data_IF_497651018151
#
_entry.id   IF_497651018151
#
_cell.length_a   1.000
_cell.length_b   1.000
_cell.length_c   1.000
_cell.angle_alpha   90.00
_cell.angle_beta   90.00
_cell.angle_gamma   90.00
#
_symmetry.space_group_name_H-M   'P 1'
#
loop_
_entity.id
_entity.type
_entity.pdbx_description
1 polymer ?
#
# COMPACT_ATOMS: atom_id res chain seq x y z
N UNK A 1 9.56 21.16 13.60
CA UNK A 1 9.49 20.80 14.88
C UNK A 1 8.99 19.30 14.52
N UNK A 2 9.19 18.09 15.34
CA UNK A 2 8.62 16.57 14.99
C UNK A 2 6.94 16.76 15.27
N UNK A 3 6.30 16.90 14.53
CA UNK A 3 4.70 16.25 15.25
C UNK A 3 4.51 15.12 15.94
N UNK A 4 4.43 15.33 17.30
CA UNK A 4 4.61 14.17 18.03
C UNK A 4 2.76 13.89 18.08
N UNK A 5 2.63 12.39 17.25
CA UNK A 5 1.23 12.28 17.47
C UNK A 5 0.66 11.65 18.69
N UNK A 6 -0.42 12.39 19.37
CA UNK A 6 -0.72 11.79 20.50
C UNK A 6 -1.47 10.52 20.35
N UNK A 7 -0.76 9.24 20.82
CA UNK A 7 -1.70 7.93 20.47
C UNK A 7 -2.94 8.28 21.40
N UNK A 8 -4.58 7.89 20.60
CA UNK A 8 -5.21 7.25 21.95
C UNK A 8 -4.92 6.04 22.10
N UNK A 9 -4.64 6.16 23.75
CA UNK A 9 -4.69 5.08 24.52
C UNK A 9 -6.19 4.35 25.03
N UNK A 10 -7.21 4.91 24.54
CA UNK A 10 -8.09 4.10 25.31
C UNK A 10 -8.56 2.40 25.04
N UNK A 11 -9.20 2.26 25.87
CA UNK A 11 -9.31 0.40 25.65
C UNK A 11 -9.71 0.18 24.22
N UNK A 12 -10.66 1.06 23.57
CA UNK A 12 -11.24 0.80 22.63
C UNK A 12 -10.56 0.74 21.55
N UNK A 13 -9.16 2.10 21.36
CA UNK A 13 -8.23 1.83 20.84
C UNK A 13 -7.27 0.68 20.79
N UNK A 14 -7.16 0.54 22.10
CA UNK A 14 -5.92 -0.56 21.70
C UNK A 14 -6.92 -2.05 21.36
N UNK A 15 -7.43 -2.17 21.29
CA UNK A 15 -8.61 -3.19 21.03
C UNK A 15 -8.44 -3.48 19.70
N UNK A 16 -8.68 -2.04 18.65
CA UNK A 16 -8.72 -1.70 17.81
C UNK A 16 -7.44 -2.34 16.66
N UNK A 17 -5.78 -1.56 17.42
CA UNK A 17 -4.60 -1.51 16.84
C UNK A 17 -4.67 -3.44 16.71
N UNK A 18 -5.07 -3.90 18.22
CA UNK A 18 -4.39 -5.33 18.47
C UNK A 18 -5.49 -6.43 17.17
N UNK A 19 -6.37 -5.97 16.55
CA UNK A 19 -7.25 -6.46 15.63
C UNK A 19 -6.33 -6.08 14.35
N UNK A 20 -5.76 -4.88 14.15
CA UNK A 20 -5.31 -4.47 12.97
C UNK A 20 -3.79 -4.98 12.79
N UNK A 21 -3.46 -5.49 13.62
CA UNK A 21 -1.77 -6.14 13.61
C UNK A 21 -2.31 -7.49 13.73
N UNK A 22 -3.28 -8.48 14.02
CA UNK A 22 -3.83 -9.32 13.71
C UNK A 22 -4.05 -9.47 12.04
N UNK A 23 -4.95 -8.45 11.65
CA UNK A 23 -5.33 -8.67 10.38
C UNK A 23 -3.81 -8.41 8.82
N UNK A 24 -2.86 -7.47 9.78
CA UNK A 24 -1.38 -7.29 8.77
C UNK A 24 -1.02 -8.85 8.95
N UNK A 25 -0.96 -9.44 10.24
CA UNK A 25 -0.58 -10.77 10.06
C UNK A 25 -1.13 -11.62 8.93
N UNK A 26 -2.00 -11.97 8.93
CA UNK A 26 -3.08 -12.59 8.72
C UNK A 26 -2.88 -12.20 6.74
N UNK A 27 -2.60 -10.83 6.67
CA UNK A 27 -2.26 -10.80 5.54
C UNK A 27 -0.77 -11.12 4.53
N UNK A 28 0.11 -11.03 6.01
CA UNK A 28 1.13 -11.58 5.10
C UNK A 28 1.50 -13.71 5.09
N UNK A 29 0.77 -13.76 5.80
CA UNK A 29 0.11 -15.41 6.09
C UNK A 29 -0.15 -15.62 4.76
N UNK A 30 -1.17 -14.79 4.10
CA UNK A 30 -1.25 -14.78 2.86
C UNK A 30 -0.78 -14.60 1.55
N UNK A 31 0.12 -14.29 1.73
CA UNK A 31 1.04 -13.69 0.61
C UNK A 31 2.00 -15.17 0.55
N UNK A 32 2.40 -15.40 1.50
CA UNK A 32 3.02 -16.38 1.90
C UNK A 32 2.63 -17.58 1.20
N UNK A 33 0.97 -18.11 1.64
CA UNK A 33 0.59 -18.98 0.73
C UNK A 33 -0.09 -19.09 -0.51
N UNK A 34 -0.18 -17.93 -0.97
CA UNK A 34 -0.58 -17.86 -2.61
C UNK A 34 1.11 -18.16 -3.48
N UNK A 35 1.82 -17.45 -2.63
CA UNK A 35 2.82 -16.89 -3.67
C UNK A 35 3.80 -18.66 -3.80
N UNK A 36 3.60 -19.39 -2.56
CA UNK A 36 4.40 -20.91 -2.31
C UNK A 36 3.19 -21.92 -3.29
N UNK A 37 1.97 -21.64 -3.34
CA UNK A 37 1.17 -22.13 -4.20
C UNK A 37 1.05 -22.13 -5.72
N UNK A 38 1.63 -20.74 -6.08
CA UNK A 38 1.89 -20.37 -7.28
C UNK A 38 2.55 -20.45 -8.28
N UNK A 39 3.42 -20.19 -9.42
CA UNK A 39 4.62 -19.59 -10.05
C UNK A 39 5.77 -18.98 -9.55
N UNK A 40 5.31 -18.40 -7.86
CA UNK A 40 5.98 -17.54 -7.08
C UNK A 40 5.56 -15.70 -7.50
N UNK A 41 6.12 -14.76 -7.15
CA UNK A 41 6.13 -13.59 -7.27
C UNK A 41 6.96 -12.46 -6.35
N UNK A 42 6.34 -11.53 -6.07
CA UNK A 42 7.02 -10.22 -5.28
C UNK A 42 6.44 -10.59 -3.85
N UNK A 43 7.54 -11.17 -2.94
CA UNK A 43 7.27 -11.21 -1.51
C UNK A 43 7.73 -9.93 -0.51
N UNK A 44 8.90 -9.40 -1.36
CA UNK A 44 9.20 -8.49 -0.31
C UNK A 44 8.36 -7.28 -0.25
N UNK A 45 8.48 -6.37 -0.91
CA UNK A 45 7.53 -5.41 -1.10
C UNK A 45 6.06 -5.89 -0.50
N UNK A 46 5.26 -7.27 -1.06
CA UNK A 46 4.12 -7.68 -0.69
C UNK A 46 4.31 -7.53 0.64
N UNK A 47 4.97 -8.08 1.31
CA UNK A 47 5.37 -8.01 3.15
C UNK A 47 5.58 -6.62 4.09
N UNK A 48 6.08 -5.89 3.19
CA UNK A 48 6.30 -4.66 3.94
C UNK A 48 5.20 -3.95 3.92
N UNK A 49 4.19 -3.74 2.75
CA UNK A 49 2.71 -3.04 2.66
C UNK A 49 1.63 -3.79 3.82
N UNK A 50 1.76 -4.76 4.38
CA UNK A 50 0.59 -5.40 4.95
C UNK A 50 0.12 -4.67 6.14
N UNK A 51 1.18 -3.48 6.88
CA UNK A 51 0.25 -2.75 8.07
C UNK A 51 -0.55 -1.58 7.46
N UNK A 52 -0.07 -1.08 6.47
CA UNK A 52 -0.87 -0.28 5.92
C UNK A 52 -2.23 -0.56 5.16
N UNK A 53 -1.82 -1.59 4.72
CA UNK A 53 -3.46 -2.17 3.96
C UNK A 53 -4.23 -2.29 4.76
N UNK A 54 -3.42 -3.38 5.85
CA UNK A 54 -4.55 -3.22 7.19
C UNK A 54 -5.53 -2.27 7.18
N UNK A 55 -4.62 -1.14 7.94
CA UNK A 55 -5.13 -0.16 8.49
C UNK A 55 -6.00 0.73 7.55
N UNK A 56 -5.89 0.53 6.37
CA UNK A 56 -6.83 1.35 4.99
C UNK A 56 -8.01 0.35 5.14
N UNK A 57 -7.82 -1.04 4.94
CA UNK A 57 -9.31 -1.74 4.27
C UNK A 57 -10.19 -2.20 5.70
N UNK A 58 -9.31 -2.15 6.72
CA UNK A 58 -10.28 -2.90 7.97
C UNK A 58 -10.57 -2.11 9.04
N UNK A 59 -10.13 -0.52 8.60
CA UNK A 59 -10.37 0.30 9.77
C UNK A 59 -10.73 2.04 8.86
N UNK A 60 -10.32 2.05 7.95
CA UNK A 60 -10.30 3.83 7.73
C UNK A 60 -11.26 4.07 5.92
N UNK A 61 -10.82 3.28 5.08
CA UNK A 61 -11.82 3.03 4.05
C UNK A 61 -13.39 2.83 4.21
N UNK A 62 -13.64 3.97 3.51
CA UNK A 62 -15.07 3.78 3.17
C UNK A 62 -15.37 2.76 1.89
N UNK A 63 -15.95 1.87 1.84
CA UNK A 63 -16.35 0.69 0.54
C UNK A 63 -17.36 -0.27 0.82
N UNK A 64 -18.44 -0.37 -0.13
CA UNK A 64 -19.36 -1.70 0.08
C UNK A 64 -18.59 -2.63 -0.90
N UNK A 65 -18.41 -4.21 -0.47
CA UNK A 65 -18.47 -5.13 -1.16
C UNK A 65 -19.46 -5.71 -2.08
N UNK A 66 -20.72 -5.53 -1.47
CA UNK A 66 -22.11 -5.86 -2.71
C UNK A 66 -22.17 -4.67 -3.60
N UNK A 67 -21.43 -3.70 -3.76
CA UNK A 67 -21.53 -2.59 -4.49
C UNK A 67 -20.28 -2.08 -4.92
N UNK A 68 -19.46 -2.61 -5.31
CA UNK A 68 -17.84 -2.14 -5.28
C UNK A 68 -17.85 -1.14 -6.12
N UNK A 69 -18.76 -0.56 -7.23
CA UNK A 69 -18.76 0.37 -7.73
C UNK A 69 -19.18 2.16 -7.41
N UNK A 70 -19.67 1.56 -6.13
CA UNK A 70 -20.24 2.59 -5.58
C UNK A 70 -19.69 4.12 -5.97
N UNK A 71 -20.43 5.03 -6.11
CA UNK A 71 -19.42 6.01 -6.67
C UNK A 71 -19.50 7.29 -5.33
N UNK A 72 -19.50 7.70 -3.92
CA UNK A 72 -19.02 7.65 -3.07
C UNK A 72 -17.91 6.91 -2.37
N UNK A 73 -17.92 5.62 -2.81
CA UNK A 73 -16.43 5.32 -1.81
C UNK A 73 -15.25 5.56 -2.13
N UNK A 74 -13.92 5.60 -1.21
CA UNK A 74 -12.64 6.00 -0.75
C UNK A 74 -12.39 5.08 -2.39
N UNK A 75 -11.02 5.89 -3.10
CA UNK A 75 -10.35 4.94 -3.94
C UNK A 75 -8.97 4.77 -3.53
N UNK A 76 -8.29 3.41 -3.98
CA UNK A 76 -7.42 2.82 -3.43
C UNK A 76 -6.27 2.48 -4.57
N UNK A 77 -5.39 2.82 -5.24
CA UNK A 77 -4.33 2.63 -5.92
C UNK A 77 -2.72 2.63 -5.67
N UNK A 78 -2.83 1.21 -6.04
CA UNK A 78 -1.65 0.17 -5.61
C UNK A 78 -0.75 0.76 -6.88
N UNK A 79 0.17 1.98 -6.97
CA UNK A 79 1.19 2.14 -7.64
C UNK A 79 2.21 1.52 -7.72
N UNK A 80 2.63 0.52 -6.62
CA UNK A 80 4.11 -0.67 -7.36
C UNK A 80 3.02 -1.40 -6.88
N UNK A 81 2.52 -1.92 -8.37
CA UNK A 81 1.37 -2.98 -8.98
C UNK A 81 1.89 -4.36 -8.99
N UNK A 82 3.27 -4.26 -8.55
CA UNK A 82 3.83 -5.95 -8.80
C UNK A 82 3.57 -6.09 -7.90
N UNK A 83 3.06 -5.87 -6.32
CA UNK A 83 2.59 -6.66 -4.84
C UNK A 83 1.23 -6.65 -4.88
N UNK A 84 0.87 -7.00 -6.11
CA UNK A 84 -0.84 -7.31 -6.15
C UNK A 84 -1.13 -8.48 -5.55
N UNK A 85 -0.28 -9.50 -5.14
CA UNK A 85 -0.73 -10.69 -4.09
C UNK A 85 -1.49 -10.23 -2.67
N UNK A 86 -0.66 -9.63 -1.89
CA UNK A 86 -0.80 -8.89 -0.71
C UNK A 86 -2.61 -7.51 -1.48
N UNK A 87 -2.64 -6.94 -2.02
CA UNK A 87 -3.56 -6.18 -2.46
C UNK A 87 -4.85 -7.51 -2.87
N UNK A 88 -4.52 -8.84 -3.31
CA UNK A 88 -5.32 -9.41 -4.00
C UNK A 88 -6.13 -9.94 -2.63
N UNK A 89 -5.16 -10.26 -1.89
CA UNK A 89 -5.49 -11.07 -0.73
C UNK A 89 -6.19 -9.88 0.44
N UNK A 90 -5.91 -8.55 0.42
CA UNK A 90 -6.72 -7.64 1.38
C UNK A 90 -8.17 -7.73 0.73
N UNK A 91 -8.05 -7.53 -0.46
CA UNK A 91 -9.76 -6.96 -1.51
C UNK A 91 -10.39 -8.46 -0.47
N UNK A 92 -9.84 -9.93 -0.60
CA UNK A 92 -10.36 -11.07 -0.31
C UNK A 92 -11.00 -11.17 0.86
N UNK A 93 -10.12 -10.78 1.66
CA UNK A 93 -10.32 -10.56 3.27
C UNK A 93 -11.79 -9.47 3.73
N UNK A 94 -11.24 -8.68 3.07
CA UNK A 94 -12.33 -7.50 2.69
C UNK A 94 -14.02 -7.63 2.12
N UNK A 95 -14.26 -9.14 1.92
CA UNK A 95 -14.99 -9.84 0.83
C UNK A 95 -15.80 -9.32 -0.51
N UNK A 96 -14.96 -8.89 -1.17
CA UNK A 96 -14.92 -8.79 -2.22
C UNK A 96 -15.00 -10.12 -3.34
N UNK A 97 -13.76 -11.01 -2.79
CA UNK A 97 -14.26 -12.59 -3.33
C UNK A 97 -13.64 -13.36 -2.83
N UNK A 98 -13.86 -14.55 -2.82
CA UNK A 98 -13.55 -15.80 -2.15
C UNK A 98 -11.47 -15.86 -2.38
N UNK A 99 -11.25 -15.48 -0.85
CA UNK A 99 -9.90 -16.05 -0.78
C UNK A 99 -9.14 -17.11 -1.46
N UNK A 100 -9.96 -18.56 -1.70
CA UNK A 100 -9.76 -19.59 -2.54
C UNK A 100 -9.62 -19.52 -3.85
N UNK A 101 -10.23 -18.56 -4.41
CA UNK A 101 -9.60 -18.10 -5.65
C UNK A 101 -8.43 -17.45 -6.13
N UNK A 102 -7.84 -16.36 -5.10
CA UNK A 102 -6.76 -16.07 -5.09
C UNK A 102 -5.63 -17.38 -4.73
N UNK A 103 -6.07 -17.82 -3.91
CA UNK A 103 -5.01 -18.97 -3.51
C UNK A 103 -4.78 -20.42 -4.68
N UNK A 104 -5.61 -20.42 -5.24
CA UNK A 104 -5.64 -21.31 -6.16
C UNK A 104 -5.37 -20.66 -7.38
N UNK A 105 -5.66 -19.51 -8.22
CA UNK A 105 -5.56 -19.14 -9.48
C UNK A 105 -4.42 -17.81 -9.81
N UNK A 106 -4.02 -17.22 -8.24
CA UNK A 106 -3.06 -16.86 -9.04
C UNK A 106 -1.63 -16.72 -9.95
N UNK A 107 -1.51 -16.01 -10.25
CA UNK A 107 -0.59 -16.04 -12.01
C UNK A 107 -0.83 -17.45 -12.27
N UNK A 108 -2.00 -18.10 -12.86
CA UNK A 108 -2.59 -19.32 -13.51
C UNK A 108 -3.10 -18.08 -14.86
N UNK A 109 -2.74 -19.08 -15.96
CA UNK A 109 -3.13 -18.41 -17.61
C UNK A 109 -4.39 -18.28 -17.35
N UNK A 110 -4.65 -17.27 -17.68
CA UNK A 110 -6.34 -16.82 -17.82
C UNK A 110 -7.19 -16.54 -16.92
N UNK A 111 -6.44 -16.87 -15.51
CA UNK A 111 -7.15 -16.42 -14.34
C UNK A 111 -7.05 -14.30 -13.75
N UNK A 112 -7.69 -14.08 -13.73
CA UNK A 112 -7.89 -12.64 -13.35
C UNK A 112 -6.91 -11.70 -11.92
N UNK A 113 -6.57 -13.41 -11.23
CA UNK A 113 -5.80 -12.66 -10.25
C UNK A 113 -4.35 -13.06 -10.75
N UNK A 114 -3.56 -11.99 -11.31
CA UNK A 114 -2.10 -11.70 -11.88
C UNK A 114 -1.63 -11.10 -10.95
N UNK A 115 -0.02 -10.67 -11.76
CA UNK A 115 0.93 -10.51 -10.72
C UNK A 115 0.89 -8.73 -10.59
N UNK A 116 0.01 -7.93 -11.56
CA UNK A 116 -0.50 -6.66 -11.47
C UNK A 116 -1.88 -6.97 -11.84
N UNK A 117 -2.47 -6.27 -10.89
CA UNK A 117 -4.38 -6.56 -11.17
C UNK A 117 -4.81 -5.56 -11.73
N UNK A 118 -5.64 -6.46 -13.20
CA UNK A 118 -6.54 -5.20 -13.70
C UNK A 118 -7.93 -5.13 -13.15
N UNK A 119 -8.24 -4.02 -13.23
CA UNK A 119 -8.99 -2.96 -12.88
C UNK A 119 -10.65 -3.68 -13.29
N UNK A 120 -10.52 -3.93 -14.50
CA UNK A 120 -11.01 -4.89 -15.27
C UNK A 120 -11.97 -5.86 -15.05
N UNK A 121 -11.01 -6.90 -14.25
CA UNK A 121 -11.16 -8.20 -13.74
C UNK A 121 -11.16 -8.35 -12.34
N UNK A 122 -10.48 -7.57 -11.45
CA UNK A 122 -10.86 -7.41 -10.01
C UNK A 122 -11.80 -6.57 -9.34
N UNK A 123 -12.55 -6.81 -8.70
CA UNK A 123 -13.64 -6.35 -8.40
C UNK A 123 -12.93 -5.47 -6.68
N UNK A 124 -13.50 -4.12 -7.09
CA UNK A 124 -12.68 -3.35 -5.50
C UNK A 124 -11.25 -3.10 -6.18
N UNK A 125 -10.43 -3.05 -7.53
CA UNK A 125 -9.65 -2.26 -7.96
C UNK A 125 -9.96 -1.39 -8.82
N UNK A 126 -8.88 -0.02 -8.44
CA UNK A 126 -9.42 1.18 -8.72
C UNK A 126 -8.68 1.55 -9.96
N UNK A 127 -7.16 0.69 -10.37
CA UNK A 127 -6.27 1.43 -11.22
C UNK A 127 -5.55 -0.04 -11.69
N UNK A 128 -5.11 -0.31 -12.97
CA UNK A 128 -4.44 -1.49 -13.46
C UNK A 128 -3.10 -0.98 -13.43
N UNK A 129 -2.39 -0.96 -12.42
CA UNK A 129 -0.65 -0.50 -11.96
C UNK A 129 -0.19 -1.65 -13.12
N UNK A 130 1.22 -1.46 -13.24
CA UNK A 130 2.45 -1.80 -13.51
C UNK A 130 3.93 -1.43 -13.91
N UNK A 131 3.32 -0.36 -14.96
CA UNK A 131 4.83 1.00 -14.76
C UNK A 131 4.54 1.66 -13.37
N UNK A 132 5.68 1.64 -12.72
CA UNK A 132 6.08 2.47 -11.64
C UNK A 132 5.67 4.33 -12.17
N UNK A 133 5.59 4.79 -11.26
CA UNK A 133 5.18 6.09 -11.07
C UNK A 133 4.32 7.00 -11.98
N UNK A 134 2.99 5.47 -12.51
CA UNK A 134 1.78 6.34 -12.56
C UNK A 134 0.48 6.08 -11.86
N UNK A 135 0.88 5.68 -11.02
CA UNK A 135 -0.01 5.24 -9.74
C UNK A 135 -0.35 6.69 -9.81
N UNK A 136 0.41 7.69 -9.19
CA UNK A 136 0.47 8.53 -8.35
C UNK A 136 -0.54 9.43 -9.27
N UNK A 137 -0.22 9.51 -10.48
CA UNK A 137 -0.97 10.69 -11.40
C UNK A 137 -2.66 10.14 -11.59
N UNK A 138 -2.38 8.85 -11.65
CA UNK A 138 -4.17 8.37 -11.50
C UNK A 138 -4.89 8.86 -10.75
N UNK A 139 -4.34 8.63 -9.28
CA UNK A 139 -4.68 9.12 -7.91
C UNK A 139 -5.41 10.24 -8.20
N UNK A 140 -4.20 11.31 -8.44
CA UNK A 140 -4.25 12.80 -9.06
C UNK A 140 -5.66 13.21 -9.69
N UNK A 141 -5.74 12.77 -10.36
CA UNK A 141 -7.06 12.62 -11.57
C UNK A 141 -8.08 12.29 -10.84
N UNK A 142 -8.12 11.28 -10.12
CA UNK A 142 -9.30 10.77 -8.94
C UNK A 142 -9.77 11.75 -8.75
N UNK A 143 -8.62 12.40 -7.58
CA UNK A 143 -8.78 13.07 -6.36
C UNK A 143 -9.31 14.96 -7.05
N UNK A 144 -9.02 15.06 -8.00
CA UNK A 144 -9.31 15.61 -8.96
C UNK A 144 -10.81 15.78 -9.54
N UNK A 145 -11.28 14.87 -9.96
CA UNK A 145 -12.57 14.59 -10.33
C UNK A 145 -13.16 14.66 -8.81
N UNK A 146 -13.09 13.96 -7.58
CA UNK A 146 -14.03 14.19 -6.56
C UNK A 146 -14.29 15.68 -6.65
N UNK A 147 -13.24 16.60 -6.42
CA UNK A 147 -13.55 17.52 -6.12
C UNK A 147 -14.24 18.93 -7.33
N UNK A 148 -14.21 18.36 -8.17
CA UNK A 148 -15.05 19.05 -9.44
C UNK A 148 -16.56 18.35 -9.20
N UNK A 149 -16.71 17.17 -8.64
CA UNK A 149 -17.94 16.45 -8.37
C UNK A 149 -18.61 16.92 -7.02
N UNK A 150 -17.87 17.36 -6.26
CA UNK A 150 -18.36 17.98 -4.93
C UNK A 150 -18.76 16.87 -4.22
N UNK A 151 -17.57 15.67 -4.07
CA UNK A 151 -17.72 14.64 -3.66
C UNK A 151 -16.67 14.50 -2.34
N UNK A 152 -16.77 13.90 -1.21
CA UNK A 152 -16.12 13.56 -0.17
C UNK A 152 -15.63 12.68 0.01
N UNK A 153 -15.22 11.93 -1.28
CA UNK A 153 -14.24 10.44 -1.27
C UNK A 153 -12.78 11.20 -0.80
N UNK A 154 -12.08 10.00 -0.12
CA UNK A 154 -11.08 10.22 -0.17
C UNK A 154 -10.20 9.07 -1.06
N UNK A 155 -9.04 9.70 -2.00
CA UNK A 155 -7.77 9.09 -2.82
C UNK A 155 -6.63 8.59 -1.83
N UNK A 156 -6.20 7.29 -1.78
CA UNK A 156 -5.31 6.80 -1.32
C UNK A 156 -4.50 6.24 -2.38
N UNK A 157 -3.02 6.27 -2.42
CA UNK A 157 -2.25 5.90 -3.34
C UNK A 157 -0.66 5.46 -2.53
N UNK A 158 -0.84 4.23 -2.82
CA UNK A 158 0.26 3.70 -1.96
C UNK A 158 1.65 3.71 -3.08
N UNK A 159 3.09 4.25 -2.97
CA UNK A 159 4.07 4.39 -3.83
C UNK A 159 5.25 3.68 -2.84
N UNK A 160 6.11 2.74 -4.03
CA UNK A 160 7.41 2.53 -3.08
C UNK A 160 8.60 3.17 -4.07
N UNK A 161 9.71 2.62 -3.54
CA UNK A 161 10.71 3.58 -3.67
C UNK A 161 11.30 4.02 -5.19
N UNK A 162 11.11 2.60 -5.86
CA UNK A 162 11.27 2.59 -7.09
C UNK A 162 10.41 4.18 -8.23
N UNK A 163 8.90 4.20 -7.55
CA UNK A 163 8.11 5.19 -8.21
C UNK A 163 8.74 6.97 -7.63
N UNK A 164 9.69 6.57 -6.74
CA UNK A 164 10.00 7.77 -6.80
C UNK A 164 11.49 8.15 -7.44
N UNK A 165 11.84 6.82 -8.30
CA UNK A 165 12.80 7.20 -9.46
C UNK A 165 12.29 7.68 -10.47
N UNK A 166 11.03 7.39 -10.88
CA UNK A 166 10.12 8.19 -11.89
C UNK A 166 9.62 9.39 -11.83
N UNK A 167 9.73 10.00 -12.82
CA UNK A 167 9.61 11.52 -13.22
C UNK A 167 8.09 11.99 -13.64
N UNK A 168 7.39 10.87 -13.63
CA UNK A 168 5.76 11.43 -13.56
C UNK A 168 5.50 11.80 -12.37
N UNK A 169 6.01 10.55 -11.17
CA UNK A 169 5.88 10.88 -9.95
C UNK A 169 5.76 12.47 -9.33
N UNK A 170 6.86 13.39 -9.77
CA UNK A 170 7.39 14.08 -9.07
C UNK A 170 5.94 14.98 -9.97
N UNK A 171 5.68 15.08 -11.31
CA UNK A 171 4.54 15.71 -12.15
C UNK A 171 3.54 15.63 -11.07
N UNK A 172 3.06 14.47 -10.93
CA UNK A 172 1.83 14.22 -10.33
C UNK A 172 1.95 15.04 -8.96
N UNK A 173 3.05 15.31 -8.39
CA UNK A 173 3.14 15.77 -7.10
C UNK A 173 3.15 17.52 -7.03
N UNK A 174 3.44 18.03 -8.04
CA UNK A 174 3.36 19.26 -8.76
C UNK A 174 1.80 19.48 -8.72
N UNK A 175 1.10 18.71 -9.39
CA UNK A 175 0.02 18.91 -10.33
C UNK A 175 -1.23 18.69 -9.11
N UNK A 176 -0.98 17.56 -7.56
CA UNK A 176 -1.56 17.42 -6.39
C UNK A 176 -1.81 19.10 -5.47
N UNK A 177 -0.69 19.32 -5.47
CA UNK A 177 -0.51 20.45 -4.80
C UNK A 177 -0.76 21.82 -5.37
N UNK A 178 -0.42 22.02 -6.80
CA UNK A 178 -1.47 23.13 -7.37
C UNK A 178 -2.92 23.28 -7.79
N UNK A 179 -3.78 21.81 -7.67
CA UNK A 179 -4.85 21.67 -7.51
C UNK A 179 -5.44 21.56 -6.33
N UNK A 180 -4.82 21.52 -5.00
CA UNK A 180 -4.91 21.56 -3.85
C UNK A 180 -5.90 20.83 -3.49
N UNK A 181 -5.01 19.98 -3.63
CA UNK A 181 -6.20 18.06 -3.64
C UNK A 181 -5.75 17.17 -2.44
N UNK A 182 -6.24 18.33 -1.07
CA UNK A 182 -6.31 17.71 -0.17
C UNK A 182 -7.08 16.56 0.57
N UNK A 183 -7.64 15.68 -0.50
CA UNK A 183 -8.26 14.92 -0.28
C UNK A 183 -7.56 13.82 -1.30
N UNK A 184 -6.41 14.20 -1.22
CA UNK A 184 -5.61 13.04 -1.66
C UNK A 184 -4.62 12.44 -0.92
N UNK A 185 -4.60 11.38 -0.39
CA UNK A 185 -3.08 10.49 0.53
C UNK A 185 -2.08 9.82 -0.11
N UNK A 186 -0.81 10.16 -0.25
CA UNK A 186 0.21 9.04 -1.06
C UNK A 186 0.67 8.38 0.18
N UNK A 187 1.39 6.89 0.24
CA UNK A 187 1.68 6.57 1.48
C UNK A 187 3.09 5.93 0.52
N UNK A 188 3.85 6.29 1.00
CA UNK A 188 5.44 5.65 0.59
C UNK A 188 5.52 4.69 1.40
N UNK A 189 5.99 3.22 0.72
CA UNK A 189 6.49 2.25 1.32
C UNK A 189 7.74 2.50 1.09
N UNK A 190 8.26 3.08 2.29
CA UNK A 190 10.11 3.30 1.98
C UNK A 190 10.65 2.08 3.09
N UNK A 191 11.23 1.13 1.71
CA UNK A 191 11.50 0.01 2.51
C UNK A 191 13.12 0.41 2.11
N UNK A 192 13.71 1.06 1.29
CA UNK A 192 15.06 1.42 0.78
C UNK A 192 15.69 -0.16 -0.14
N UNK A 193 15.13 -0.41 -0.74
CA UNK A 193 15.77 -1.65 -1.26
C UNK A 193 14.86 -2.09 -2.98
N UNK A 194 15.66 -2.18 -3.62
CA UNK A 194 14.97 -2.09 -5.32
C UNK A 194 15.38 -3.58 -5.56
N UNK A 195 15.34 -3.71 -6.99
CA UNK A 195 15.25 -5.28 -7.53
C UNK A 195 16.57 -5.48 -7.27
N UNK A 196 17.06 -4.26 -7.51
CA UNK A 196 19.17 -4.68 -7.77
C UNK A 196 19.87 -4.40 -6.29
N UNK A 197 19.28 -4.17 -5.62
CA UNK A 197 19.81 -3.64 -4.24
C UNK A 197 19.71 -2.32 -3.45
N UNK A 198 20.18 -1.76 -2.81
CA UNK A 198 20.12 -0.39 -1.73
C UNK A 198 18.79 0.90 -2.38
N UNK A 199 18.53 1.28 -2.52
CA UNK A 199 18.12 2.64 -3.28
C UNK A 199 19.16 3.42 -3.44
N UNK A 200 20.17 3.70 -2.43
CA UNK A 200 21.00 4.65 -1.99
C UNK A 200 22.12 4.00 -3.38
N UNK A 201 22.25 3.41 -3.29
CA UNK A 201 23.47 2.50 -4.30
C UNK A 201 22.88 2.32 -5.34
N UNK A 202 21.59 2.50 -5.74
CA UNK A 202 21.25 2.16 -6.92
C UNK A 202 20.94 3.17 -7.86
N UNK A 203 19.95 4.70 -7.22
CA UNK A 203 19.86 5.55 -7.50
C UNK A 203 18.85 6.09 -6.38
N UNK A 204 20.28 7.47 -6.12
CA UNK A 204 19.48 8.15 -4.85
C UNK A 204 18.41 8.92 -4.90
N UNK A 205 17.43 8.70 -3.63
CA UNK A 205 16.23 9.30 -3.41
C UNK A 205 15.93 10.23 -2.87
N UNK A 206 16.88 10.29 -1.65
CA UNK A 206 16.95 11.05 0.13
C UNK A 206 17.58 12.88 -0.65
N UNK A 207 16.76 13.76 -0.09
CA UNK A 207 15.74 13.50 1.14
C UNK A 207 14.70 13.84 0.90
N UNK A 208 13.76 12.06 0.81
CA UNK A 208 12.47 12.18 0.33
C UNK A 208 11.64 13.28 1.14
N UNK A 209 11.36 13.13 2.02
CA UNK A 209 10.57 14.27 2.89
C UNK A 209 10.72 15.57 2.25
N UNK A 210 12.14 16.17 2.07
CA UNK A 210 12.23 17.95 1.89
C UNK A 210 11.85 17.78 0.75
N UNK A 211 11.98 16.67 -0.27
CA UNK A 211 11.18 16.92 -1.98
C UNK A 211 9.91 17.19 -1.62
N UNK A 212 9.09 16.19 -0.66
CA UNK A 212 7.69 16.35 -0.86
C UNK A 212 7.41 17.43 -0.59
N UNK A 213 7.76 18.26 0.60
CA UNK A 213 8.01 19.60 1.56
C UNK A 213 8.27 20.50 0.43
N UNK A 214 9.30 20.46 -0.86
CA UNK A 214 9.40 21.73 -1.64
C UNK A 214 8.25 21.78 -2.39
N UNK A 215 7.44 20.65 -3.01
CA UNK A 215 6.37 20.63 -3.42
C UNK A 215 4.93 21.18 -2.93
N UNK A 216 4.86 21.46 -1.88
CA UNK A 216 4.07 22.12 -0.53
C UNK A 216 2.67 20.80 -0.62
N UNK A 217 3.55 19.25 -0.29
CA UNK A 217 2.78 18.72 0.50
C UNK A 217 2.98 19.08 1.86
N UNK A 218 1.86 18.04 2.75
CA UNK A 218 2.10 18.10 3.97
C UNK A 218 2.46 16.86 4.16
N UNK A 219 3.51 16.19 5.10
CA UNK A 219 4.08 15.16 5.21
C UNK A 219 4.08 14.54 6.59
N UNK A 220 4.12 13.68 7.08
CA UNK A 220 4.38 12.65 8.37
C UNK A 220 5.30 11.65 8.26
N UNK A 221 5.94 11.59 8.94
CA UNK A 221 7.33 10.72 8.92
C UNK A 221 6.64 9.14 9.82
N UNK A 222 6.86 8.22 10.04
CA UNK A 222 6.58 7.31 10.99
C UNK A 222 7.20 5.60 10.65
N UNK A 223 6.77 5.43 11.32
CA UNK A 223 7.51 3.86 11.74
C UNK A 223 5.84 3.05 11.10
N UNK A 224 6.19 2.37 9.36
CA UNK A 224 5.11 2.15 8.59
C UNK A 224 5.08 0.39 9.30
N UNK A 225 5.26 -0.07 10.43
CA UNK A 225 5.21 -1.06 11.04
C UNK A 225 4.35 -1.26 12.73
N UNK A 226 4.28 0.21 12.49
CA UNK A 226 3.30 0.86 14.00
C UNK A 226 2.32 0.87 13.45
N UNK A 227 1.39 -0.39 13.82
CA UNK A 227 0.18 0.22 13.73
C UNK A 227 -0.67 1.17 13.76
N UNK A 228 -0.46 1.92 14.95
CA UNK A 228 -0.94 3.06 15.93
C UNK A 228 -0.68 3.77 15.18
N UNK A 229 0.85 4.09 14.55
CA UNK A 229 1.17 5.61 14.22
C UNK A 229 0.62 5.68 12.71
N UNK A 230 0.54 4.40 11.68
CA UNK A 230 0.14 4.50 10.15
C UNK A 230 -1.42 4.22 10.40
N UNK A 231 -2.06 4.02 11.44
CA UNK A 231 -3.59 4.37 11.38
C UNK A 231 -4.11 6.33 12.08
N UNK A 232 -3.10 6.70 12.83
CA UNK A 232 -3.08 7.82 13.39
C UNK A 232 -2.42 8.56 12.57
N UNK A 233 -1.72 8.73 11.62
CA UNK A 233 -0.99 9.47 10.54
C UNK A 233 -2.20 9.57 9.29
N UNK A 234 -3.03 8.64 8.60
CA UNK A 234 -4.54 8.34 8.11
C UNK A 234 -4.92 9.41 8.91
N UNK A 235 -5.89 8.89 10.03
CA UNK A 235 -6.93 9.73 10.48
C UNK A 235 -6.41 11.30 10.83
N UNK A 236 -5.48 11.74 10.89
CA UNK A 236 -4.96 13.10 10.86
C UNK A 236 -4.38 14.01 8.99
N UNK A 237 -4.77 13.01 8.44
CA UNK A 237 -5.01 13.59 7.16
C UNK A 237 -5.78 15.43 6.96
N UNK A 238 -4.83 16.33 6.43
CA UNK A 238 -5.33 17.73 6.88
C UNK A 238 -6.65 17.79 5.98
N UNK A 239 -8.18 17.31 6.26
CA UNK A 239 -9.05 17.67 5.11
C UNK A 239 -8.81 19.16 5.45
N UNK A 240 -9.81 19.66 4.37
CA UNK A 240 -9.89 21.08 4.24
C UNK A 240 -9.02 22.62 4.13
N UNK A 241 -7.28 21.74 4.03
CA UNK A 241 -6.24 22.94 4.49
C UNK A 241 -5.97 22.73 3.05
N UNK A 242 -6.22 22.33 1.91
CA UNK A 242 -5.78 22.83 0.23
C UNK A 242 -4.25 22.34 0.03
N UNK A 243 -4.19 21.21 0.56
CA UNK A 243 -3.01 20.52 0.65
C UNK A 243 -2.76 19.17 0.11
N UNK A 244 -1.99 18.99 -0.69
CA UNK A 244 -2.39 17.07 -0.47
C UNK A 244 -1.17 16.77 0.59
N UNK A 245 -1.10 15.41 0.82
CA UNK A 245 -0.91 14.84 2.11
C UNK A 245 -0.07 13.42 1.95
N UNK A 246 1.05 13.40 1.97
CA UNK A 246 2.29 12.01 2.07
C UNK A 246 2.46 11.58 3.33
N UNK A 247 2.39 10.25 3.62
CA UNK A 247 2.88 9.37 4.94
C UNK A 247 4.33 8.55 4.43
N UNK A 248 5.31 8.81 4.63
CA UNK A 248 6.72 8.90 4.42
C UNK A 248 6.55 7.17 5.94
N UNK A 249 6.21 6.01 5.25
CA UNK A 249 6.14 4.93 6.05
C UNK A 249 7.29 3.88 6.08
N UNK A 250 8.54 3.96 6.95
CA UNK A 250 10.13 3.70 7.21
C UNK A 250 9.13 2.25 7.80
N UNK A 251 9.82 1.16 6.61
CA UNK A 251 9.62 -0.25 6.62
C UNK A 251 10.28 -0.66 6.43
N UNK A 252 10.35 -2.04 6.53
CA UNK A 252 11.47 -3.34 6.08
C UNK A 252 10.57 -4.61 5.20
N UNK A 253 11.98 -4.35 4.10
CA UNK A 253 11.33 -5.56 3.00
C UNK A 253 11.60 -6.63 3.10
N UNK A 254 10.39 -7.41 2.85
CA UNK A 254 10.16 -8.67 3.43
C UNK A 254 9.62 -9.23 4.82
N UNK A 255 9.24 -7.95 5.60
CA UNK A 255 8.64 -8.13 7.41
C UNK A 255 7.95 -8.87 7.28
N UNK A 256 8.32 -10.05 8.66
CA UNK A 256 7.93 -10.92 9.57
C UNK A 256 8.43 -12.25 9.01
N UNK A 257 9.36 -12.30 8.00
CA UNK A 257 10.17 -13.57 7.46
C UNK A 257 11.79 -13.35 7.36
N UNK A 258 12.29 -13.66 8.37
CA UNK A 258 13.97 -13.56 8.70
C UNK A 258 14.69 -13.73 7.34
N UNK A 259 14.51 -14.64 6.70
CA UNK A 259 15.46 -14.94 5.54
C UNK A 259 14.73 -14.00 4.73
N UNK A 260 14.27 -12.95 5.34
CA UNK A 260 13.55 -12.51 3.72
C UNK A 260 13.69 -10.90 3.90
N UNK A 261 13.88 -10.89 5.25
CA UNK A 261 13.70 -8.71 5.92
C UNK A 261 15.34 -8.63 5.47
N UNK A 262 15.33 -7.35 4.63
CA UNK A 262 15.75 -6.28 4.33
C UNK A 262 16.80 -7.25 2.87
N UNK A 263 16.14 -8.04 2.23
CA UNK A 263 17.20 -8.78 1.23
C UNK A 263 16.57 -8.60 -0.23
N UNK A 264 17.29 -7.78 -0.90
CA UNK A 264 17.19 -7.92 -2.36
C UNK A 264 16.81 -8.77 -3.06
N UNK A 265 17.42 -9.91 -3.22
CA UNK A 265 17.03 -11.61 -3.90
C UNK A 265 15.57 -11.70 -3.57
N UNK A 266 14.65 -11.47 -2.43
CA UNK A 266 13.38 -12.02 -2.20
C UNK A 266 12.27 -10.66 -2.71
N UNK A 267 13.05 -9.92 -3.77
CA UNK A 267 12.02 -8.60 -4.35
C UNK A 267 11.44 -9.50 -5.15
N UNK A 268 11.61 -10.63 -6.01
CA UNK A 268 11.35 -11.67 -6.89
C UNK A 268 11.25 -13.00 -6.91
N UNK A 269 10.58 -14.20 -6.27
CA UNK A 269 10.94 -15.37 -6.06
C UNK A 269 9.73 -16.52 -6.43
N UNK A 270 10.43 -17.83 -6.00
CA UNK A 270 9.62 -18.59 -5.63
C UNK A 270 10.19 -19.41 -4.44
N UNK A 271 9.53 -19.73 -3.01
CA UNK A 271 9.63 -20.44 -2.15
C UNK A 271 9.53 -22.42 -2.27
N UNK A 272 10.83 -22.47 -1.59
CA UNK A 272 10.39 -24.15 -1.69
C UNK A 272 9.36 -24.58 -0.78
N UNK A 273 9.01 -25.56 -0.59
CA UNK A 273 7.64 -25.96 0.40
C UNK A 273 8.53 -25.57 1.89
N UNK A 274 9.19 -26.26 2.08
CA UNK A 274 10.26 -25.49 3.79
C UNK A 274 10.17 -24.67 3.96
N UNK A 275 10.80 -23.46 3.22
CA UNK A 275 10.65 -22.21 2.77
C UNK A 275 9.69 -21.68 3.18
N UNK A 276 8.46 -22.02 2.52
CA UNK A 276 6.96 -21.75 2.75
C UNK A 276 6.70 -22.08 4.35
N UNK A 277 6.97 -23.04 4.51
CA UNK A 277 6.72 -23.54 5.97
C UNK A 277 7.03 -23.02 6.80
N UNK A 278 8.55 -22.51 6.93
CA UNK A 278 9.39 -22.00 7.80
C UNK A 278 9.07 -20.49 7.67
N UNK A 279 8.29 -19.57 6.15
CA UNK A 279 7.80 -18.55 6.73
C UNK A 279 6.67 -18.57 7.18
N UNK A 280 6.04 -19.11 7.61
CA UNK A 280 4.20 -19.21 8.13
C UNK A 280 4.54 -19.71 9.50
N UNK A 281 5.34 -20.57 10.02
CA UNK A 281 5.79 -20.95 11.41
C UNK A 281 6.36 -19.43 11.82
N UNK A 282 7.50 -18.62 11.27
CA UNK A 282 7.59 -17.28 11.82
C UNK A 282 6.68 -16.26 11.82
N UNK A 283 5.70 -16.12 11.19
CA UNK A 283 4.91 -15.06 10.97
C UNK A 283 3.70 -15.31 12.28
N UNK A 284 3.46 -17.13 12.53
CA UNK A 284 2.28 -17.20 13.52
C UNK A 284 1.15 -17.66 13.05
#
# INVERSE_FOLDING_TARGET
MMEVFMVDNSAGAKAKIEMLEEKARELRRKVIEVLGNSTGGHYGGALSAADALSVLYFDIMKYRTDEPDWPDRDRFVLSKGHVAVVFCSALSMAGFFPYEDVLNDYNALGSPYAMHCDMTKIRGCDFSAGSLGHGLSAGVGMALAGKMDQKDYKVFVMIGDADLQEGSTYEAAMSAAHYRLDNLCCIIDRNRICVDGPTEDIMAIEPVQDKWKAFNWKIATIDGHNIGEVRDAVLNMPAGSGRPYAILANTVKGKGVSFMEDRHEWHYGKCTPEQTKAALEEIG
#
